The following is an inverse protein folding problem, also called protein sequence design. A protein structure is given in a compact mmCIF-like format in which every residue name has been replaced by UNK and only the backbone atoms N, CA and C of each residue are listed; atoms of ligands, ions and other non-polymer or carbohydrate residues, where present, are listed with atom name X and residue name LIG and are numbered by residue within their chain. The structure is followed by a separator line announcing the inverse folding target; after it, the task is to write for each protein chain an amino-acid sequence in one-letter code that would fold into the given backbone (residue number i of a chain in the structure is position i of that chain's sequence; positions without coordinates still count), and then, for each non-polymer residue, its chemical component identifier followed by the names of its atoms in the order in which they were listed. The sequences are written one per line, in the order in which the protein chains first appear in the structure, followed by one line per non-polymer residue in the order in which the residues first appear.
data_IF_881916744447
#
_entry.id   IF_881916744447
#
_cell.length_a   1.000
_cell.length_b   1.000
_cell.length_c   1.000
_cell.angle_alpha   90.00
_cell.angle_beta   90.00
_cell.angle_gamma   90.00
#
_symmetry.space_group_name_H-M   'P 1'
#
loop_
_entity.id
_entity.type
_entity.pdbx_description
1 polymer ?
#
# COMPACT_ATOMS: atom_id res chain seq x y z
N UNK A 1 -17.52 -20.27 -19.59
CA UNK A 1 -16.94 -19.87 -18.86
C UNK A 1 -15.79 -19.11 -18.74
N UNK A 2 -15.51 -18.05 -17.84
CA UNK A 2 -14.02 -17.06 -18.24
C UNK A 2 -13.29 -17.75 -17.54
N UNK A 3 -12.16 -17.94 -18.04
CA UNK A 3 -11.11 -18.49 -16.47
C UNK A 3 -10.72 -17.06 -15.89
N UNK A 4 -9.60 -18.07 -14.97
CA UNK A 4 -8.93 -16.98 -13.83
C UNK A 4 -8.27 -15.94 -14.79
N UNK A 5 -7.57 -16.55 -15.58
CA UNK A 5 -6.46 -15.87 -16.54
C UNK A 5 -7.41 -14.80 -17.39
N UNK A 6 -8.23 -14.74 -17.96
CA UNK A 6 -8.93 -13.75 -18.61
C UNK A 6 -9.80 -13.08 -17.75
N UNK A 7 -10.05 -13.26 -16.39
CA UNK A 7 -10.53 -12.28 -15.52
C UNK A 7 -9.84 -11.18 -15.14
N UNK A 8 -8.63 -11.99 -14.47
CA UNK A 8 -7.07 -11.46 -14.18
C UNK A 8 -7.04 -10.33 -15.36
N UNK A 9 -7.03 -10.42 -16.68
CA UNK A 9 -6.90 -9.64 -17.79
C UNK A 9 -7.26 -8.44 -18.05
N UNK A 10 -8.84 -9.23 -17.62
CA UNK A 10 -9.99 -7.73 -18.23
C UNK A 10 -9.57 -6.87 -16.71
N UNK A 11 -9.33 -7.22 -15.84
CA UNK A 11 -9.21 -6.86 -14.42
C UNK A 11 -8.02 -5.33 -14.53
N UNK A 12 -6.94 -6.13 -14.98
CA UNK A 12 -6.00 -5.12 -15.59
C UNK A 12 -6.22 -4.22 -16.25
N UNK A 13 -6.89 -4.59 -17.41
CA UNK A 13 -7.37 -3.59 -18.42
C UNK A 13 -7.80 -2.06 -18.20
N UNK A 14 -8.87 -2.60 -16.97
CA UNK A 14 -9.74 -1.92 -16.29
C UNK A 14 -9.25 -0.74 -15.60
N UNK A 15 -8.34 -1.74 -14.61
CA UNK A 15 -7.22 -0.65 -14.03
C UNK A 15 -6.48 0.24 -14.27
N UNK A 16 -6.00 -0.20 -15.84
CA UNK A 16 -5.08 1.23 -16.30
C UNK A 16 -5.67 2.23 -16.84
N UNK A 17 -7.40 1.71 -17.45
CA UNK A 17 -8.12 2.37 -17.98
C UNK A 17 -8.39 3.80 -17.14
N UNK A 18 -8.31 3.17 -15.81
CA UNK A 18 -8.90 4.28 -14.14
C UNK A 18 -7.80 5.05 -14.13
N UNK A 19 -6.20 4.97 -14.93
CA UNK A 19 -5.04 5.35 -14.52
C UNK A 19 -4.15 5.28 -13.06
N UNK A 20 -3.80 3.83 -12.58
CA UNK A 20 -3.46 2.95 -11.97
C UNK A 20 -2.29 2.58 -12.96
N UNK A 21 -0.73 2.81 -12.67
CA UNK A 21 0.13 2.81 -12.43
C UNK A 21 1.06 1.04 -12.77
N UNK A 22 0.49 0.43 -11.61
CA UNK A 22 0.22 -0.57 -11.24
C UNK A 22 -0.51 -1.62 -11.07
N UNK A 23 -0.62 -2.90 -10.74
CA UNK A 23 -1.33 -4.40 -10.54
C UNK A 23 -1.01 -5.29 -10.20
N UNK A 24 -1.52 -6.59 -9.79
CA UNK A 24 -0.96 -7.05 -9.25
C UNK A 24 -2.09 -8.11 -8.57
N UNK A 25 -2.35 -9.68 -8.31
CA UNK A 25 -3.72 -10.48 -7.68
C UNK A 25 -2.33 -10.96 -6.74
N UNK A 26 -2.05 -11.56 -5.47
CA UNK A 26 -2.59 -12.23 -4.42
C UNK A 26 -3.65 -13.27 -3.38
N UNK A 27 -2.93 -14.07 -3.46
CA UNK A 27 -3.95 -14.72 -2.13
C UNK A 27 -3.19 -14.40 -0.74
N UNK A 28 -1.64 -15.14 -1.05
CA UNK A 28 -1.23 -15.38 0.36
C UNK A 28 -0.46 -14.06 1.31
N UNK A 29 -0.46 -14.30 2.28
CA UNK A 29 -0.04 -13.09 2.65
C UNK A 29 1.57 -13.92 3.43
N UNK A 30 3.26 -13.68 3.16
CA UNK A 30 3.86 -14.07 3.36
C UNK A 30 4.20 -14.44 4.15
N UNK A 31 4.92 -15.89 4.39
CA UNK A 31 5.09 -15.92 6.54
C UNK A 31 6.47 -15.31 6.56
N UNK A 32 7.34 -15.38 5.72
CA UNK A 32 8.49 -14.54 6.01
C UNK A 32 8.42 -13.30 6.02
N UNK A 33 7.36 -12.61 5.18
CA UNK A 33 6.94 -10.82 5.84
C UNK A 33 6.36 -11.08 6.97
N UNK A 34 5.46 -11.76 7.59
CA UNK A 34 4.73 -11.95 8.70
C UNK A 34 5.89 -11.78 10.10
N UNK A 35 6.55 -13.21 10.02
CA UNK A 35 7.63 -13.13 10.72
C UNK A 35 8.88 -11.62 11.04
N UNK A 36 8.87 -11.00 10.20
CA UNK A 36 9.92 -10.06 9.83
C UNK A 36 9.10 -8.83 11.02
N UNK A 37 7.77 -9.09 10.40
CA UNK A 37 6.82 -7.62 11.19
C UNK A 37 6.57 -7.77 12.71
N UNK A 38 6.54 -9.76 12.83
CA UNK A 38 6.23 -9.68 14.28
C UNK A 38 7.92 -9.65 15.15
N UNK A 39 9.00 -9.71 14.41
CA UNK A 39 10.20 -9.27 14.84
C UNK A 39 10.66 -7.75 15.10
N UNK A 40 10.05 -6.93 13.99
CA UNK A 40 10.33 -5.43 13.88
C UNK A 40 9.35 -4.54 15.26
N UNK A 41 8.26 -5.15 15.27
CA UNK A 41 7.47 -5.41 16.53
C UNK A 41 8.00 -5.42 17.90
N UNK A 42 8.90 -6.60 17.84
CA UNK A 42 9.48 -7.14 19.44
C UNK A 42 10.58 -6.08 19.88
N UNK A 43 10.94 -5.58 18.87
CA UNK A 43 12.08 -4.65 19.06
C UNK A 43 11.79 -3.10 19.12
N UNK A 44 10.29 -3.31 19.14
CA UNK A 44 9.89 -1.53 19.36
C UNK A 44 9.60 -0.56 18.32
N UNK A 45 10.22 -0.88 16.92
CA UNK A 45 10.38 -0.51 15.98
C UNK A 45 9.35 0.48 15.60
N UNK A 46 8.20 0.49 16.55
CA UNK A 46 7.12 1.27 15.54
C UNK A 46 6.62 2.68 16.00
N UNK A 47 7.76 2.91 17.18
CA UNK A 47 7.63 4.09 18.32
C UNK A 47 6.04 4.52 18.38
N UNK A 48 5.70 5.51 18.22
CA UNK A 48 4.86 6.00 18.49
C UNK A 48 2.94 5.40 17.42
N UNK A 49 3.06 4.65 16.67
CA UNK A 49 2.46 3.87 15.94
C UNK A 49 1.95 2.72 17.02
N UNK A 50 0.93 2.71 18.11
CA UNK A 50 0.88 1.77 18.95
C UNK A 50 -0.05 1.38 17.88
N UNK A 51 -1.02 1.53 17.13
CA UNK A 51 -2.07 0.96 15.74
C UNK A 51 -1.55 -0.34 15.58
N UNK A 52 -0.31 0.01 14.91
CA UNK A 52 0.48 -1.18 14.37
C UNK A 52 0.72 -2.72 14.98
N UNK A 53 1.06 -2.31 16.73
CA UNK A 53 0.57 -4.05 17.13
C UNK A 53 -1.28 -4.20 17.11
N UNK A 54 -2.21 -3.48 17.00
CA UNK A 54 -3.62 -4.02 16.67
C UNK A 54 -3.53 -4.77 15.76
N UNK A 55 -4.49 -5.94 16.02
CA UNK A 55 -4.80 -6.65 14.79
C UNK A 55 -3.44 -7.58 14.03
N UNK A 56 -2.48 -7.91 14.59
CA UNK A 56 -1.66 -8.82 14.10
C UNK A 56 -1.93 -9.76 13.14
N UNK A 57 -2.68 -10.59 13.74
CA UNK A 57 -3.47 -11.69 13.32
C UNK A 57 -4.49 -11.52 11.73
N UNK A 58 -4.93 -10.62 11.84
CA UNK A 58 -5.84 -10.33 10.91
C UNK A 58 -4.50 -9.86 9.59
N UNK A 59 -3.92 -9.35 10.33
CA UNK A 59 -2.60 -8.97 9.04
C UNK A 59 -1.76 -9.77 8.56
N UNK A 60 -2.09 -11.02 9.13
CA UNK A 60 -1.57 -12.41 9.05
C UNK A 60 -2.18 -13.13 8.42
N UNK A 61 -3.24 -13.19 8.18
CA UNK A 61 -4.60 -13.99 7.77
C UNK A 61 -5.43 -13.07 7.19
N UNK A 62 -5.70 -13.34 6.17
CA UNK A 62 -6.67 -12.57 5.35
C UNK A 62 -8.51 -12.81 5.91
N UNK A 63 -8.39 -14.30 6.19
CA UNK A 63 -9.62 -15.02 6.29
C UNK A 63 -10.58 -14.18 7.65
N UNK A 64 -9.63 -13.73 8.41
CA UNK A 64 -9.73 -13.27 9.69
C UNK A 64 -10.30 -11.50 9.33
N UNK A 65 -10.10 -11.09 8.17
CA UNK A 65 -10.63 -9.97 7.52
C UNK A 65 -11.64 -10.17 6.95
N UNK A 66 -11.87 -10.91 5.88
CA UNK A 66 -13.17 -11.11 4.77
C UNK A 66 -13.35 -12.70 5.06
N UNK A 67 -14.32 -13.52 5.32
CA UNK A 67 -14.82 -14.43 4.99
C UNK A 67 -14.56 -14.96 3.93
N UNK A 68 -13.59 -16.28 3.43
CA UNK A 68 -13.77 -17.00 2.33
C UNK A 68 -13.06 -16.10 0.94
N UNK A 69 -12.05 -14.99 1.46
CA UNK A 69 -11.61 -14.59 0.57
C UNK A 69 -10.66 -14.99 -0.15
N UNK A 70 -10.60 -15.25 -1.44
CA UNK A 70 -10.04 -15.78 -2.37
C UNK A 70 -8.69 -15.08 -2.99
N UNK A 71 -9.00 -14.06 -3.27
CA UNK A 71 -7.54 -13.15 -3.72
C UNK A 71 -7.56 -11.89 -3.68
N UNK A 72 -6.42 -11.33 -3.51
CA UNK A 72 -6.29 -9.07 -3.19
C UNK A 72 -5.67 -9.34 -4.65
N UNK A 73 -6.47 -7.78 -5.10
CA UNK A 73 -6.30 -6.85 -6.17
C UNK A 73 -5.33 -5.99 -4.88
N UNK A 74 -4.30 -5.65 -5.70
CA UNK A 74 -3.35 -4.73 -5.21
C UNK A 74 -3.06 -3.98 -6.66
N UNK A 75 -3.40 -2.82 -6.38
CA UNK A 75 -3.20 -1.53 -7.17
C UNK A 75 -2.01 -0.52 -6.42
N UNK A 76 -1.49 0.29 -7.50
CA UNK A 76 -0.06 1.24 -7.31
C UNK A 76 -0.53 2.18 -8.27
N UNK A 77 -0.08 3.79 -7.37
CA UNK A 77 -0.20 4.65 -8.27
C UNK A 77 1.59 5.47 -8.08
N UNK A 78 1.97 6.06 -9.15
CA UNK A 78 3.04 6.89 -8.57
C UNK A 78 2.92 7.96 -8.33
N UNK A 79 3.19 8.87 -7.45
CA UNK A 79 2.83 9.81 -6.71
C UNK A 79 4.46 10.71 -6.90
N UNK A 80 5.16 9.98 -8.08
CA UNK A 80 6.58 11.24 -8.00
C UNK A 80 6.10 12.13 -8.97
N UNK A 81 5.61 13.04 -8.48
CA UNK A 81 4.99 14.39 -9.72
C UNK A 81 5.33 15.54 -9.86
N UNK A 82 6.40 16.00 -8.91
CA UNK A 82 7.62 17.14 -9.18
C UNK A 82 8.89 16.29 -8.80
N UNK A 83 9.72 17.21 -10.02
CA UNK A 83 11.30 17.32 -10.01
C UNK A 83 11.67 18.28 -8.48
N UNK A 84 11.61 17.20 -7.10
CA UNK A 84 12.05 18.45 -5.73
C UNK A 84 13.27 18.10 -5.61
N UNK A 85 14.20 19.28 -6.21
CA UNK A 85 15.53 19.41 -5.37
C UNK A 85 16.02 19.06 -4.12
N UNK A 86 16.91 19.40 -3.39
CA UNK A 86 17.25 19.37 -1.99
C UNK A 86 17.78 20.71 -1.43
N UNK A 87 17.10 21.83 -2.19
CA UNK A 87 17.83 23.42 -1.79
C UNK A 87 17.25 23.84 -0.76
N UNK A 88 16.19 23.03 0.13
CA UNK A 88 15.29 22.60 1.18
C UNK A 88 16.68 22.85 2.17
N UNK A 89 17.76 22.08 1.86
CA UNK A 89 18.57 22.09 3.04
C UNK A 89 19.12 23.19 3.46
N UNK A 90 19.53 24.37 2.86
CA UNK A 90 20.10 25.55 3.46
C UNK A 90 18.83 26.45 3.93
N UNK A 91 17.85 26.30 3.62
CA UNK A 91 16.58 27.12 4.25
C UNK A 91 16.56 26.95 5.72
N UNK A 92 17.36 27.62 6.86
CA UNK A 92 16.71 27.76 7.77
C UNK A 92 15.34 28.32 8.56
N UNK A 93 14.87 28.58 7.87
CA UNK A 93 13.06 29.25 8.64
C UNK A 93 12.01 28.22 7.68
N UNK A 94 12.38 27.22 6.74
CA UNK A 94 11.31 26.79 6.21
C UNK A 94 11.93 25.38 6.86
N UNK A 95 11.02 24.38 6.51
CA UNK A 95 11.01 22.49 6.50
C UNK A 95 10.79 22.29 5.58
N UNK A 96 10.63 21.07 5.25
CA UNK A 96 10.01 20.25 3.71
C UNK A 96 9.48 19.55 4.29
N UNK A 97 8.21 19.54 2.97
CA UNK A 97 6.80 18.11 3.14
C UNK A 97 7.26 17.71 2.18
N UNK A 98 7.31 16.07 2.77
CA UNK A 98 7.21 14.91 1.68
C UNK A 98 6.22 14.93 0.39
N UNK A 99 6.70 14.28 -0.19
CA UNK A 99 6.25 14.90 -1.73
C UNK A 99 4.48 13.58 -1.49
N UNK A 100 4.40 12.82 -0.70
CA UNK A 100 2.91 12.14 -0.83
C UNK A 100 1.85 12.87 -0.18
N UNK A 101 2.25 14.17 0.35
CA UNK A 101 1.38 14.68 1.24
C UNK A 101 1.02 15.88 0.63
N UNK A 102 1.84 16.36 -0.96
CA UNK A 102 2.05 17.76 -1.55
C UNK A 102 0.55 18.04 -2.28
N UNK A 103 0.11 17.17 -2.61
CA UNK A 103 -1.41 17.01 -3.50
C UNK A 103 -2.33 16.60 -2.83
N UNK A 104 -3.27 16.28 -3.51
CA UNK A 104 -4.92 16.08 -2.66
C UNK A 104 -3.97 15.15 -1.79
N UNK A 105 -5.27 14.76 -0.67
CA UNK A 105 -5.36 13.45 0.53
C UNK A 105 -5.28 11.96 -1.18
N UNK A 106 -4.16 11.26 -0.78
CA UNK A 106 -4.63 9.96 -1.68
C UNK A 106 -5.38 9.26 -1.21
N UNK A 107 -5.64 9.12 0.01
CA UNK A 107 -6.99 8.60 0.55
C UNK A 107 -8.58 9.12 -0.24
N UNK A 108 -8.29 10.17 -0.30
CA UNK A 108 -9.80 11.02 -0.90
C UNK A 108 -9.50 9.83 -2.16
N UNK A 109 -8.51 10.75 -2.93
CA UNK A 109 -8.22 10.20 -4.54
C UNK A 109 -8.47 8.76 -4.78
N UNK A 110 -7.55 7.87 -4.24
CA UNK A 110 -8.12 6.56 -4.19
C UNK A 110 -9.04 6.10 -3.96
N UNK A 111 -10.13 6.05 -3.08
CA UNK A 111 -11.62 5.50 -2.75
C UNK A 111 -12.71 6.04 -3.55
N UNK A 112 -12.02 6.98 -5.00
CA UNK A 112 -13.22 7.52 -5.72
C UNK A 112 -13.26 6.22 -6.52
#
# INVERSE_FOLDING_TARGET
MTTVIEKTLQIERFAKELGFDGFGVTREVSAKSVEKYKNWLSLGYEGEMSYMRRNVEKRSNLDLVLSEVKSVVCLRTNYLTADKGMEFIHDKEHGDISLYSLNEDYHDVLAQ
#
